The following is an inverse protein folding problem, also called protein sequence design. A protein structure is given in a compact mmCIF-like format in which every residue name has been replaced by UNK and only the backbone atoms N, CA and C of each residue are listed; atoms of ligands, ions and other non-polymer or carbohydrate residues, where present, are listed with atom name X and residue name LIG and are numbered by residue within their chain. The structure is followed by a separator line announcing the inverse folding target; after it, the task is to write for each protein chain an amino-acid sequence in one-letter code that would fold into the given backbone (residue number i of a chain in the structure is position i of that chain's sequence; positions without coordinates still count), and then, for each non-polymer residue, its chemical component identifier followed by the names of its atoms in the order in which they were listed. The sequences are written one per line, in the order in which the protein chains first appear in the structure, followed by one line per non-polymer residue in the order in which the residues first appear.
data_IF_788316397888
#
_entry.id   IF_788316397888
#
_cell.length_a   1.000
_cell.length_b   1.000
_cell.length_c   1.000
_cell.angle_alpha   90.00
_cell.angle_beta   90.00
_cell.angle_gamma   90.00
#
_symmetry.space_group_name_H-M   'P 1'
#
loop_
_entity.id
_entity.type
_entity.pdbx_description
1 polymer ?
#
# COMPACT_ATOMS: atom_id res chain seq x y z
N UNK A 1 -8.87 16.76 2.23
CA UNK A 1 -8.24 17.57 2.30
C UNK A 1 -6.73 16.61 2.46
N UNK A 2 -5.71 16.48 1.49
CA UNK A 2 -4.35 15.88 1.68
C UNK A 2 -3.38 16.58 3.18
N UNK A 3 -3.49 15.96 3.84
CA UNK A 3 -2.94 16.21 5.09
C UNK A 3 -1.15 16.18 4.57
N UNK A 4 -0.43 17.31 4.75
CA UNK A 4 0.96 17.38 4.54
C UNK A 4 1.64 16.95 5.83
N UNK A 5 1.76 15.40 5.61
CA UNK A 5 2.38 14.89 6.68
C UNK A 5 3.59 14.02 6.10
N UNK A 6 4.81 13.79 6.78
CA UNK A 6 5.73 12.98 6.65
C UNK A 6 5.27 12.02 6.79
N UNK A 7 5.97 10.72 5.70
CA UNK A 7 5.23 9.55 5.60
C UNK A 7 6.72 8.89 7.14
N UNK A 8 6.24 8.04 7.83
CA UNK A 8 7.44 7.56 8.78
C UNK A 8 7.24 7.65 10.38
N UNK A 9 6.58 9.04 10.79
CA UNK A 9 6.51 9.95 11.92
C UNK A 9 5.13 9.19 12.38
N UNK A 10 5.44 9.77 14.06
CA UNK A 10 4.48 9.09 15.16
C UNK A 10 2.93 9.34 14.49
N UNK A 11 3.05 10.80 14.50
CA UNK A 11 1.32 10.97 13.64
C UNK A 11 1.13 10.35 12.37
N UNK A 12 2.35 10.18 11.30
CA UNK A 12 1.25 9.28 10.27
C UNK A 12 0.96 7.56 10.47
N UNK A 13 1.75 7.21 11.83
CA UNK A 13 1.54 6.07 12.14
C UNK A 13 -0.07 6.27 12.71
N UNK A 14 -0.09 7.39 14.14
CA UNK A 14 -1.30 7.53 14.59
C UNK A 14 -2.38 7.49 13.64
N UNK A 15 -2.16 8.29 12.50
CA UNK A 15 -3.70 8.15 12.00
C UNK A 15 -3.65 6.58 10.76
N UNK A 16 -3.31 6.26 10.92
CA UNK A 16 -3.35 4.78 10.15
C UNK A 16 -3.79 3.84 11.25
N UNK A 17 -3.59 3.54 12.08
CA UNK A 17 -4.23 2.28 13.04
C UNK A 17 -5.77 2.60 13.21
N UNK A 18 -5.75 0.99 13.13
CA UNK A 18 -7.41 0.26 13.10
C UNK A 18 -7.67 0.46 11.58
N UNK A 19 -6.99 1.53 10.76
CA UNK A 19 -7.63 1.77 9.23
C UNK A 19 -7.06 0.39 8.16
N UNK A 20 -7.68 0.18 7.11
CA UNK A 20 -7.61 -0.68 6.04
C UNK A 20 -6.13 0.24 5.11
N UNK A 21 -5.01 -0.03 4.48
CA UNK A 21 -4.23 0.74 4.18
C UNK A 21 -4.27 0.22 2.79
N UNK A 22 -3.57 1.02 1.98
CA UNK A 22 -3.72 0.18 0.16
C UNK A 22 -2.59 -0.96 0.33
N UNK A 23 -1.21 -0.68 0.97
CA UNK A 23 -0.70 -1.90 1.17
C UNK A 23 -0.82 -3.60 1.45
N UNK A 24 -2.29 -3.34 2.21
CA UNK A 24 -2.53 -4.80 2.86
C UNK A 24 -4.09 -4.93 1.67
N UNK A 25 -4.62 -4.07 1.08
CA UNK A 25 -5.89 -4.77 0.05
C UNK A 25 -5.55 -6.05 0.10
N UNK A 26 -4.52 -6.21 -0.88
CA UNK A 26 -4.10 -7.56 -1.05
C UNK A 26 -4.24 -9.05 -0.39
N UNK A 27 -4.20 -8.80 0.89
CA UNK A 27 -4.10 -9.72 2.28
C UNK A 27 -5.78 -9.68 2.29
N UNK A 28 -6.62 -8.89 2.18
CA UNK A 28 -8.50 -9.12 1.85
C UNK A 28 -8.90 -9.65 1.34
N UNK A 29 -8.72 -9.41 -0.23
CA UNK A 29 -8.96 -9.75 -1.87
C UNK A 29 -8.69 -11.51 -1.64
N UNK A 30 -7.62 -12.27 -1.11
CA UNK A 30 -6.33 -13.20 -1.36
C UNK A 30 -7.37 -14.32 -1.22
N UNK A 31 -7.45 -15.17 -2.03
CA UNK A 31 -8.44 -16.54 -1.80
C UNK A 31 -7.92 -17.67 -2.37
N UNK A 32 -7.85 -18.58 -1.39
CA UNK A 32 -7.73 -20.09 -1.71
C UNK A 32 -8.69 -20.85 -2.09
N UNK A 33 -8.25 -21.88 -2.63
CA UNK A 33 -9.48 -23.15 -3.21
C UNK A 33 -11.01 -23.32 -1.97
N UNK A 34 -10.38 -23.03 -0.79
CA UNK A 34 -11.46 -23.16 0.45
C UNK A 34 -12.01 -21.67 0.68
N UNK A 35 -11.74 -20.54 -0.07
CA UNK A 35 -12.28 -19.35 0.37
C UNK A 35 -11.12 -18.21 0.72
N UNK A 36 -11.23 -17.41 1.78
CA UNK A 36 -10.28 -16.42 1.90
C UNK A 36 -8.86 -17.18 2.38
N UNK A 37 -8.20 -16.45 2.12
CA UNK A 37 -6.74 -16.73 2.63
C UNK A 37 -6.38 -16.51 4.08
N UNK A 38 -5.56 -16.99 4.48
CA UNK A 38 -4.74 -16.91 6.00
C UNK A 38 -4.60 -15.64 6.58
N UNK A 39 -4.02 -14.82 5.36
CA UNK A 39 -3.04 -13.78 5.13
C UNK A 39 -4.54 -12.22 5.93
N UNK A 40 -5.79 -12.78 5.13
CA UNK A 40 -7.10 -11.79 5.61
C UNK A 40 -7.74 -11.88 6.96
N UNK A 41 -7.53 -13.02 7.48
CA UNK A 41 -7.74 -13.11 8.96
C UNK A 41 -6.52 -12.95 10.09
N UNK A 42 -5.27 -13.01 9.72
CA UNK A 42 -4.34 -12.24 10.15
C UNK A 42 -3.78 -10.81 10.23
N UNK A 43 -4.73 -9.87 9.18
CA UNK A 43 -4.86 -8.69 8.74
C UNK A 43 -6.09 -7.93 9.83
N UNK A 44 -6.79 -9.09 9.57
CA UNK A 44 -8.36 -8.97 10.29
C UNK A 44 -8.05 -8.74 12.18
N UNK A 45 -7.31 -9.53 12.45
CA UNK A 45 -6.59 -9.88 13.98
C UNK A 45 -5.81 -8.41 14.30
N UNK A 46 -5.01 -8.50 13.46
CA UNK A 46 -4.13 -6.80 13.60
C UNK A 46 -5.30 -5.42 13.56
N UNK A 47 -6.06 -5.62 13.08
CA UNK A 47 -6.73 -4.02 12.76
C UNK A 47 -7.74 -4.48 14.09
N UNK A 48 -8.50 -5.40 14.31
CA UNK A 48 -9.04 -5.58 16.10
C UNK A 48 -8.30 -5.54 17.04
N UNK A 49 -7.08 -6.08 17.04
CA UNK A 49 -6.05 -5.26 18.17
C UNK A 49 -5.57 -3.83 18.19
N UNK A 50 -5.62 -3.19 17.14
CA UNK A 50 -4.94 -1.89 16.58
C UNK A 50 -6.58 -0.81 17.60
N UNK A 51 -7.40 -0.99 17.07
CA UNK A 51 -8.70 -0.58 17.15
C UNK A 51 -9.06 -0.98 19.09
N UNK A 52 -8.67 -1.84 19.34
CA UNK A 52 -9.31 -1.58 20.60
C UNK A 52 -7.98 -1.18 21.86
N UNK A 53 -6.68 -1.21 21.31
CA UNK A 53 -5.57 -0.84 22.01
C UNK A 53 -5.32 0.98 21.84
N UNK A 54 -5.92 1.03 20.62
CA UNK A 54 -5.33 2.20 19.97
C UNK A 54 -3.53 2.57 19.80
N UNK A 55 -3.40 1.11 19.49
CA UNK A 55 -1.49 1.17 19.41
C UNK A 55 -1.55 0.52 18.07
N UNK A 56 -0.07 0.93 17.63
CA UNK A 56 0.25 0.08 16.62
C UNK A 56 0.65 -1.20 16.91
N UNK A 57 -0.51 -2.08 16.08
CA UNK A 57 0.42 -3.70 16.08
C UNK A 57 2.19 -3.70 15.96
N UNK A 58 2.37 -4.85 16.60
CA UNK A 58 3.86 -5.48 16.52
C UNK A 58 4.61 -5.38 15.03
N UNK A 59 5.12 -4.39 14.75
CA UNK A 59 6.17 -4.41 13.33
C UNK A 59 7.34 -5.16 13.34
N UNK A 60 7.39 -6.22 12.40
CA UNK A 60 8.50 -6.95 12.49
C UNK A 60 9.26 -6.03 11.17
N UNK A 61 10.66 -5.97 11.54
CA UNK A 61 11.61 -4.81 10.15
C UNK A 61 12.65 -5.98 10.28
N UNK A 62 13.01 -6.54 9.17
CA UNK A 62 13.99 -7.03 8.78
C UNK A 62 15.17 -6.44 7.80
N UNK A 63 15.98 -6.86 7.73
CA UNK A 63 17.47 -6.09 6.61
C UNK A 63 16.69 -5.54 5.42
N UNK A 64 15.14 -6.48 4.70
CA UNK A 64 15.22 -6.34 3.26
C UNK A 64 14.08 -5.06 3.05
N UNK A 65 13.56 -4.77 4.25
CA UNK A 65 12.60 -3.60 4.60
C UNK A 65 13.60 -2.24 5.07
N UNK A 66 14.32 -2.71 5.72
CA UNK A 66 15.14 -1.23 6.08
C UNK A 66 15.97 -0.99 4.58
N UNK A 67 16.53 -2.37 4.43
CA UNK A 67 17.23 -1.41 2.74
C UNK A 67 16.16 -0.56 1.91
N UNK A 68 14.98 -1.55 1.66
CA UNK A 68 13.71 -0.94 1.07
C UNK A 68 13.76 1.30 1.74
N UNK A 69 13.95 1.55 2.84
CA UNK A 69 13.42 2.78 3.19
C UNK A 69 14.70 3.29 3.12
N UNK A 70 15.88 3.22 3.26
CA UNK A 70 16.71 3.85 2.74
C UNK A 70 17.06 4.00 1.52
N UNK A 71 16.97 3.13 0.37
CA UNK A 71 16.87 2.97 -0.77
C UNK A 71 16.05 3.77 -1.65
N UNK A 72 15.03 3.56 -0.80
CA UNK A 72 13.54 4.74 -1.65
C UNK A 72 13.72 6.08 -1.96
N UNK A 73 14.53 6.93 -1.65
CA UNK A 73 15.12 8.41 -2.12
C UNK A 73 16.25 8.62 -3.17
N UNK A 74 16.37 7.40 -2.89
CA UNK A 74 17.38 7.14 -4.47
C UNK A 74 16.60 6.86 -5.60
N UNK A 75 16.29 5.80 -5.38
CA UNK A 75 15.15 5.26 -6.55
C UNK A 75 13.73 6.74 -6.90
N UNK A 76 13.94 7.35 -6.04
CA UNK A 76 13.09 8.72 -6.54
C UNK A 76 13.67 9.25 -7.11
N UNK A 77 14.56 10.01 -7.07
CA UNK A 77 15.57 10.43 -7.91
C UNK A 77 16.14 10.29 -8.93
N UNK A 78 16.28 9.17 -9.12
CA UNK A 78 16.46 8.38 -10.28
C UNK A 78 15.30 8.28 -11.23
N UNK A 79 14.23 8.22 -10.30
CA UNK A 79 13.10 8.35 -11.45
C UNK A 79 12.90 9.63 -12.11
N UNK A 80 12.90 10.65 -11.11
CA UNK A 80 12.55 12.06 -11.52
C UNK A 80 13.93 12.49 -12.64
N UNK A 81 14.41 11.90 -12.63
CA UNK A 81 15.89 12.28 -13.72
C UNK A 81 15.59 11.60 -14.77
N UNK A 82 15.02 10.37 -14.63
CA UNK A 82 14.47 9.82 -15.89
C UNK A 82 13.19 10.13 -16.93
N UNK A 83 12.59 10.41 -16.01
CA UNK A 83 11.17 11.17 -16.16
C UNK A 83 11.06 12.52 -17.01
N UNK A 84 12.47 13.23 -16.24
CA UNK A 84 12.31 14.44 -16.37
C UNK A 84 10.98 15.44 -15.52
N UNK A 85 10.58 15.01 -14.76
CA UNK A 85 9.29 15.60 -13.56
C UNK A 85 9.66 15.50 -12.02
N UNK A 86 9.23 15.82 -11.31
CA UNK A 86 9.11 15.86 -10.07
C UNK A 86 7.82 15.34 -9.46
N UNK A 87 8.63 14.82 -8.24
CA UNK A 87 7.61 13.87 -7.60
C UNK A 87 7.63 14.98 -6.03
N UNK A 88 6.30 14.97 -5.58
CA UNK A 88 5.66 15.70 -4.72
C UNK A 88 5.43 14.43 -3.46
N UNK A 89 6.03 14.74 -2.76
CA UNK A 89 5.69 13.69 -1.23
C UNK A 89 4.51 13.77 -0.56
N UNK A 90 3.49 12.87 -0.51
CA UNK A 90 2.55 13.08 0.62
C UNK A 90 2.31 11.84 1.71
N UNK A 91 1.61 12.39 2.39
CA UNK A 91 1.17 11.19 3.94
C UNK A 91 0.33 10.39 3.46
N UNK A 92 -0.84 10.24 4.39
CA UNK A 92 -1.72 9.45 4.66
C UNK A 92 -2.87 10.20 3.52
N UNK A 93 -3.59 9.75 2.83
CA UNK A 93 -4.97 10.10 1.81
C UNK A 93 -5.81 9.03 2.15
N UNK A 94 -7.23 9.25 3.16
CA UNK A 94 -8.31 8.90 3.04
C UNK A 94 -9.15 8.82 1.75
N UNK A 95 -9.63 7.43 2.52
CA UNK A 95 -10.58 6.89 1.04
C UNK A 95 -12.21 7.97 1.19
N UNK A 96 -12.37 8.36 0.08
CA UNK A 96 -13.10 9.21 -0.32
C UNK A 96 -14.67 8.93 0.59
N UNK A 97 -15.28 8.03 0.56
CA UNK A 97 -15.76 6.69 0.97
C UNK A 97 -16.07 6.08 1.72
N UNK A 98 -15.18 5.21 1.78
CA UNK A 98 -14.50 4.79 2.93
C UNK A 98 -13.69 5.07 4.31
N UNK A 99 -14.83 5.47 5.16
CA UNK A 99 -14.05 6.14 6.22
C UNK A 99 -12.82 5.66 6.79
N UNK A 100 -12.54 4.12 7.14
CA UNK A 100 -11.82 3.28 7.76
C UNK A 100 -10.77 2.65 6.91
N UNK A 101 -10.16 3.46 5.94
CA UNK A 101 -9.13 2.71 4.47
C UNK A 101 -8.49 4.19 3.99
N UNK A 102 -7.77 4.31 3.59
CA UNK A 102 -7.13 4.94 3.06
C UNK A 102 -5.55 4.53 2.52
N UNK A 103 -4.62 5.46 1.60
CA UNK A 103 -3.44 4.98 1.44
C UNK A 103 -2.38 6.03 2.18
N UNK A 104 -1.32 5.68 1.72
CA UNK A 104 0.13 6.57 1.31
C UNK A 104 1.00 6.36 0.50
N UNK A 105 0.62 6.86 -1.13
CA UNK A 105 1.53 6.81 -2.22
C UNK A 105 3.18 7.19 -1.75
N UNK A 106 3.90 6.56 -2.44
CA UNK A 106 5.36 6.85 -2.80
C UNK A 106 5.20 8.31 -3.11
N UNK A 107 4.49 8.79 -4.02
CA UNK A 107 4.71 10.61 -4.50
C UNK A 107 3.35 10.67 -5.56
N UNK A 108 3.17 11.87 -5.45
CA UNK A 108 2.51 12.28 -6.75
C UNK A 108 3.25 12.69 -7.90
N UNK A 109 2.73 12.90 -8.77
CA UNK A 109 3.36 12.90 -10.49
C UNK A 109 1.86 13.73 -11.36
N UNK A 110 2.93 15.20 -11.21
CA UNK A 110 1.63 16.04 -11.75
C UNK A 110 0.31 16.41 -11.00
N UNK A 111 -0.88 16.32 -11.93
CA UNK A 111 -2.12 16.79 -10.95
C UNK A 111 -2.76 15.17 -11.23
N UNK A 112 -2.31 13.97 -12.36
CA UNK A 112 -3.33 12.77 -12.17
C UNK A 112 -2.67 11.36 -12.48
N UNK A 113 -0.89 11.97 -11.75
CA UNK A 113 -0.16 10.68 -12.04
C UNK A 113 0.81 10.11 -9.97
N UNK A 114 0.87 8.50 -10.02
CA UNK A 114 0.98 8.34 -9.17
C UNK A 114 2.16 7.90 -8.92
N UNK A 115 3.32 7.84 -7.93
CA UNK A 115 4.30 6.45 -8.49
C UNK A 115 4.37 5.98 -7.01
N UNK A 116 4.70 4.06 -7.15
CA UNK A 116 5.05 3.34 -6.45
C UNK A 116 6.40 2.87 -6.20
N UNK A 117 7.17 3.05 -5.92
CA UNK A 117 8.45 2.33 -5.82
C UNK A 117 8.91 1.38 -4.54
N UNK A 118 9.14 0.65 -4.96
CA UNK A 118 10.04 -0.86 -4.67
C UNK A 118 11.78 -1.03 -4.96
N UNK A 119 12.19 -1.02 -3.90
CA UNK A 119 13.20 -1.56 -3.81
C UNK A 119 13.46 -2.71 -3.30
N UNK A 120 13.54 -3.99 -3.81
CA UNK A 120 13.29 -5.25 -3.65
C UNK A 120 15.05 -6.32 -3.04
N UNK A 121 14.90 -6.83 -2.43
CA UNK A 121 16.39 -7.44 -3.15
C UNK A 121 16.70 -8.05 -5.06
N UNK A 122 17.79 -8.12 -5.32
CA UNK A 122 18.12 -8.29 -6.48
C UNK A 122 17.81 -9.68 -7.58
N UNK A 123 17.46 -10.84 -6.90
CA UNK A 123 16.69 -11.44 -7.37
C UNK A 123 15.51 -11.36 -7.80
N UNK A 124 14.45 -10.62 -7.21
CA UNK A 124 13.24 -10.17 -7.15
C UNK A 124 13.32 -8.89 -8.36
N UNK A 125 14.03 -8.36 -8.30
CA UNK A 125 14.43 -7.28 -9.53
C UNK A 125 15.14 -7.61 -10.53
N UNK A 126 15.50 -8.22 -11.02
CA UNK A 126 15.81 -9.20 -12.14
C UNK A 126 15.13 -10.00 -12.16
N UNK A 127 13.79 -10.61 -11.70
CA UNK A 127 13.15 -11.06 -12.04
C UNK A 127 11.32 -10.54 -12.63
N UNK A 128 11.80 -9.06 -12.26
CA UNK A 128 11.00 -7.84 -12.43
C UNK A 128 11.46 -7.27 -13.65
N UNK A 129 12.55 -7.32 -14.39
CA UNK A 129 13.11 -6.69 -15.39
C UNK A 129 13.01 -7.81 -16.49
N UNK A 130 12.92 -9.04 -16.36
CA UNK A 130 12.73 -10.51 -17.38
C UNK A 130 11.43 -10.58 -17.79
N UNK A 131 10.66 -10.27 -16.55
CA UNK A 131 9.06 -10.82 -17.04
C UNK A 131 8.55 -9.57 -17.47
N UNK A 132 8.92 -8.25 -17.27
CA UNK A 132 8.37 -6.67 -17.53
C UNK A 132 6.74 -6.90 -17.54
N UNK A 133 7.00 -7.41 -15.74
CA UNK A 133 5.50 -7.30 -15.40
C UNK A 133 5.12 -6.09 -14.04
N UNK A 134 4.32 -5.89 -13.32
CA UNK A 134 4.02 -5.58 -12.00
C UNK A 134 3.35 -7.04 -11.48
N UNK A 135 3.86 -7.27 -10.50
CA UNK A 135 3.39 -8.24 -9.46
C UNK A 135 1.95 -7.98 -9.14
N UNK A 136 1.38 -8.65 -8.60
CA UNK A 136 -0.30 -8.69 -8.80
C UNK A 136 -0.90 -8.04 -7.49
N UNK A 137 0.03 -7.82 -6.24
CA UNK A 137 0.00 -7.53 -5.31
C UNK A 137 0.10 -6.27 -4.69
N UNK A 138 1.07 -5.80 -6.09
CA UNK A 138 1.41 -4.00 -6.52
C UNK A 138 0.37 -3.67 -7.26
N UNK A 139 -0.51 -4.42 -8.16
CA UNK A 139 -1.37 -3.97 -8.93
C UNK A 139 -2.20 -3.36 -8.11
N UNK A 140 -2.97 -4.29 -7.68
CA UNK A 140 -3.53 -4.43 -6.30
C UNK A 140 -3.39 -3.13 -5.38
N UNK A 141 -2.63 -2.75 -4.64
CA UNK A 141 -1.95 -1.87 -4.05
C UNK A 141 -2.27 -0.40 -4.45
N UNK A 142 -1.80 -0.07 -5.72
CA UNK A 142 -1.83 1.27 -6.54
C UNK A 142 -3.43 1.47 -7.38
N UNK A 143 -4.33 0.16 -7.91
CA UNK A 143 -5.35 0.44 -7.78
C UNK A 143 -5.93 0.81 -6.67
N UNK A 144 -5.63 0.77 -5.39
CA UNK A 144 -6.59 1.55 -4.28
C UNK A 144 -5.78 2.88 -4.08
N UNK A 145 -4.72 2.77 -4.05
CA UNK A 145 -4.08 4.39 -4.30
C UNK A 145 -4.86 5.38 -4.78
N UNK A 146 -5.08 4.91 -6.15
CA UNK A 146 -5.61 5.62 -7.58
C UNK A 146 -7.17 6.08 -6.83
N UNK A 147 -7.81 4.91 -6.04
CA UNK A 147 -9.41 5.05 -5.59
C UNK A 147 -9.07 6.36 -4.72
N UNK A 148 -8.44 6.08 -3.76
CA UNK A 148 -8.13 6.98 -2.52
C UNK A 148 -7.61 8.75 -3.06
N UNK A 149 -7.16 8.75 -3.93
CA UNK A 149 -6.13 10.03 -4.78
C UNK A 149 -7.56 10.81 -5.78
N UNK A 150 -8.18 9.76 -6.33
CA UNK A 150 -8.94 10.22 -7.78
C UNK A 150 -8.12 10.47 -8.88
N UNK A 151 -6.46 10.11 -8.83
CA UNK A 151 -5.61 10.15 -10.05
C UNK A 151 -5.64 8.92 -11.14
N UNK A 152 -5.25 9.37 -11.97
CA UNK A 152 -5.41 8.51 -13.45
C UNK A 152 -4.56 7.10 -13.88
N UNK A 153 -3.23 7.46 -13.37
CA UNK A 153 -2.38 6.17 -13.24
C UNK A 153 -1.12 6.35 -12.60
N UNK A 154 -0.58 5.02 -12.00
CA UNK A 154 0.25 5.16 -11.33
C UNK A 154 1.58 4.01 -11.74
N UNK A 155 2.85 5.31 -11.98
CA UNK A 155 3.70 4.26 -12.55
C UNK A 155 4.86 3.45 -11.28
N UNK A 156 4.29 2.44 -11.37
CA UNK A 156 5.71 1.09 -10.70
C UNK A 156 6.56 1.39 -10.86
N UNK A 157 7.55 1.44 -9.89
CA UNK A 157 9.20 1.83 -10.12
C UNK A 157 9.70 0.50 -9.53
N UNK A 158 10.34 -0.14 -10.30
CA UNK A 158 11.61 -1.27 -9.12
C UNK A 158 12.88 -0.52 -9.56
N UNK A 159 13.44 -0.50 -8.12
CA UNK A 159 14.55 -0.01 -8.26
C UNK A 159 15.70 -0.30 -7.36
N UNK A 160 17.32 -1.51 -8.01
CA UNK A 160 18.16 -1.13 -7.39
C UNK A 160 19.59 -0.95 -7.74
N UNK A 161 20.15 -0.30 -7.21
CA UNK A 161 21.20 0.06 -7.33
C UNK A 161 22.75 -0.78 -7.09
N UNK A 162 22.50 -1.95 -6.82
CA UNK A 162 23.80 -2.71 -6.76
C UNK A 162 24.02 -3.08 -8.25
N UNK A 163 22.86 -2.85 -9.51
CA UNK A 163 22.89 -3.21 -10.69
C UNK A 163 23.54 -2.46 -11.32
N UNK A 164 24.57 -2.30 -12.24
CA UNK A 164 24.81 -1.22 -13.54
C UNK A 164 23.84 -0.34 -13.85
N UNK A 165 23.97 0.91 -13.72
CA UNK A 165 23.08 1.83 -14.39
C UNK A 165 22.13 2.02 -15.23
N UNK A 166 21.84 0.56 -16.20
CA UNK A 166 21.24 0.65 -17.50
C UNK A 166 20.52 -0.44 -16.94
N UNK A 167 20.48 -1.14 -15.60
CA UNK A 167 19.47 -2.26 -15.24
C UNK A 167 18.80 -1.91 -13.87
N UNK A 168 19.62 -0.71 -13.60
CA UNK A 168 18.89 -0.29 -11.76
C UNK A 168 17.39 -0.21 -11.82
N UNK A 169 16.77 0.45 -12.49
CA UNK A 169 15.37 0.89 -12.87
C UNK A 169 14.49 0.41 -13.95
N UNK A 170 13.46 -0.37 -13.33
CA UNK A 170 12.14 -1.12 -14.40
C UNK A 170 11.08 0.32 -13.86
N UNK A 171 10.54 0.80 -14.87
CA UNK A 171 9.15 1.68 -15.00
C UNK A 171 8.53 0.89 -15.52
N UNK A 172 6.90 0.99 -15.01
CA UNK A 172 6.04 0.33 -15.79
C UNK A 172 4.67 1.36 -15.60
N UNK A 173 3.85 2.39 -16.38
CA UNK A 173 2.75 2.88 -16.42
C UNK A 173 1.49 1.79 -15.75
N UNK A 174 0.70 2.01 -14.89
CA UNK A 174 -0.37 1.39 -14.96
C UNK A 174 -1.46 2.38 -14.87
N UNK A 175 -2.22 2.61 -16.17
CA UNK A 175 -3.79 2.83 -15.97
C UNK A 175 -4.67 2.31 -14.70
N UNK A 176 -5.78 3.93 -14.16
CA UNK A 176 -6.97 3.57 -13.16
C UNK A 176 -7.69 2.55 -14.08
N UNK A 177 -8.04 1.47 -13.48
CA UNK A 177 -9.08 0.41 -13.89
C UNK A 177 -10.19 0.37 -12.59
N UNK A 178 -11.49 1.16 -13.27
CA UNK A 178 -12.30 1.70 -12.47
C UNK A 178 -13.41 -0.08 -12.21
N UNK A 179 -13.53 -0.83 -13.01
CA UNK A 179 -13.85 -2.11 -12.59
C UNK A 179 -13.21 -2.94 -11.32
N UNK A 180 -11.83 -2.80 -11.52
CA UNK A 180 -11.30 -3.40 -10.67
C UNK A 180 -11.20 -2.84 -9.13
N UNK A 181 -11.39 -1.66 -9.29
CA UNK A 181 -11.23 -0.70 -7.63
C UNK A 181 -12.79 -0.89 -7.29
N UNK A 182 -13.89 -1.03 -8.30
CA UNK A 182 -15.41 -1.51 -7.43
C UNK A 182 -15.29 -2.62 -6.62
N UNK A 183 -14.39 -3.47 -7.22
CA UNK A 183 -14.10 -4.73 -6.81
C UNK A 183 -13.69 -4.65 -5.90
N UNK A 184 -12.60 -4.58 -5.70
CA UNK A 184 -11.44 -4.16 -3.93
C UNK A 184 -12.14 -3.58 -3.35
N UNK A 185 -13.06 -2.41 -3.52
CA UNK A 185 -13.64 -1.24 -2.37
C UNK A 185 -14.93 -2.29 -1.60
N UNK A 186 -15.62 -3.13 -2.67
CA UNK A 186 -16.87 -3.93 -2.48
C UNK A 186 -16.20 -5.27 -1.04
N UNK A 187 -15.18 -5.38 -1.31
CA UNK A 187 -14.12 -6.37 -0.97
C UNK A 187 -14.09 -5.85 0.90
N UNK A 188 -13.38 -4.78 0.42
CA UNK A 188 -12.78 -3.85 1.57
C UNK A 188 -14.18 -3.35 2.59
N UNK A 189 -14.80 -3.26 2.40
CA UNK A 189 -16.55 -3.08 3.09
C UNK A 189 -17.10 -3.76 3.50
N UNK A 190 -17.33 -4.92 3.17
CA UNK A 190 -17.73 -6.32 3.47
C UNK A 190 -16.32 -6.60 4.83
N UNK A 191 -15.34 -6.86 4.49
CA UNK A 191 -14.23 -6.72 5.27
C UNK A 191 -14.04 -5.94 6.58
N UNK A 192 -14.48 -4.45 6.50
CA UNK A 192 -14.43 -4.05 7.24
C UNK A 192 -15.92 -4.12 8.27
N UNK A 193 -16.76 -4.47 7.79
CA UNK A 193 -18.44 -4.89 8.58
C UNK A 193 -18.22 -5.97 9.53
N UNK A 194 -17.14 -7.49 9.25
CA UNK A 194 -16.46 -8.12 9.64
C UNK A 194 -16.21 -7.85 10.75
N UNK A 195 -15.67 -7.02 10.74
CA UNK A 195 -14.08 -6.66 11.52
C UNK A 195 -15.35 -5.82 12.98
N UNK A 196 -16.26 -4.89 12.50
CA UNK A 196 -16.52 -4.60 13.39
C UNK A 196 -17.84 -5.40 14.34
N UNK A 197 -18.69 -5.97 13.54
CA UNK A 197 -18.98 -7.29 13.81
C UNK A 197 -18.23 -8.13 14.84
N UNK A 198 -16.85 -8.77 14.73
CA UNK A 198 -16.04 -9.23 15.94
C UNK A 198 -15.82 -8.79 16.74
N UNK A 199 -15.29 -6.89 16.58
CA UNK A 199 -15.15 -6.30 17.76
C UNK A 199 -16.37 -6.41 18.93
N UNK A 200 -17.70 -6.02 18.06
CA UNK A 200 -18.79 -6.13 19.09
C UNK A 200 -19.24 -7.11 19.75
N UNK A 201 -18.69 -8.41 18.92
CA UNK A 201 -19.30 -10.13 19.93
C UNK A 201 -18.00 -9.89 20.89
N UNK A 202 -16.79 -9.58 20.64
CA UNK A 202 -15.49 -9.87 22.05
C UNK A 202 -15.82 -8.71 22.53
N UNK A 203 -16.27 -7.18 22.82
CA UNK A 203 -16.88 -6.73 23.80
C UNK A 203 -18.15 -7.29 24.83
N UNK A 204 -19.10 -8.00 24.56
CA UNK A 204 -20.37 -8.62 24.82
C UNK A 204 -19.83 -9.57 25.71
N UNK A 205 -18.51 -10.63 25.46
CA UNK A 205 -17.83 -11.26 25.97
C UNK A 205 -17.15 -10.92 27.53
N UNK A 206 -16.78 -9.98 27.51
CA UNK A 206 -16.03 -9.07 28.84
C UNK A 206 -17.42 -8.98 29.75
N UNK A 207 -18.45 -8.66 28.82
CA UNK A 207 -19.97 -8.24 30.22
C UNK A 207 -20.87 -9.31 30.95
N UNK A 208 -20.07 -10.66 29.79
CA UNK A 208 -20.61 -11.95 31.23
C UNK A 208 -19.56 -12.54 32.11
#
# INVERSE_FOLDING_TARGET
MIEMMDQGTDEWFAIRIGKVTASRVADIIAKTKSGYSASRDNYMAQLICERLTNQKGESFTNAAMQHGTETEPLARAAYEAFTDVLVDEVGFVPHPSIQMAGASPDGLVGDDGLIEIKCPNTATHIETLLSQTVPGKYFTQMQFQLACTGREWCDFVSFDNRLPPELQMFVKRVPRDEVYIRLIEAEIVQFLAELDDKINKLMKVKND
#
